data_IF_739033346898
#
_entry.id   IF_739033346898
#
_cell.length_a   1.000
_cell.length_b   1.000
_cell.length_c   1.000
_cell.angle_alpha   90.00
_cell.angle_beta   90.00
_cell.angle_gamma   90.00
#
_symmetry.space_group_name_H-M   'P 1'
#
loop_
_entity.id
_entity.type
_entity.pdbx_description
1 polymer ?
#
# COMPACT_ATOMS: atom_id res chain seq x y z
N UNK A 1 -12.75 9.88 -4.01
CA UNK A 1 -12.32 8.64 -2.86
C UNK A 1 -10.95 9.39 -1.91
N UNK A 2 -10.91 8.87 -0.84
CA UNK A 2 -9.91 8.96 0.39
C UNK A 2 -8.92 7.99 0.56
N UNK A 3 -7.46 8.30 0.59
CA UNK A 3 -6.47 7.55 0.73
C UNK A 3 -5.92 7.84 2.38
N UNK A 4 -5.98 7.11 3.28
CA UNK A 4 -5.25 7.14 4.65
C UNK A 4 -3.76 6.39 4.71
N UNK A 5 -2.80 6.71 4.71
CA UNK A 5 -1.52 5.99 5.58
C UNK A 5 -1.74 5.98 6.46
N UNK A 6 -1.01 5.19 7.43
CA UNK A 6 -1.41 4.83 9.28
C UNK A 6 0.12 4.37 9.23
N UNK A 7 0.66 4.18 8.71
CA UNK A 7 2.42 3.87 8.77
C UNK A 7 2.94 2.82 8.95
N UNK A 8 2.84 1.83 10.20
CA UNK A 8 2.95 0.69 10.55
C UNK A 8 1.49 -0.03 10.08
N UNK A 9 0.11 1.06 10.71
CA UNK A 9 -0.99 0.29 11.10
C UNK A 9 -1.82 -0.21 9.26
N UNK A 10 -0.90 0.19 8.25
CA UNK A 10 -1.39 -0.32 6.80
C UNK A 10 -1.81 1.00 6.31
N UNK A 11 -3.02 0.49 5.80
CA UNK A 11 -4.08 1.95 4.97
C UNK A 11 -5.24 2.07 4.88
N UNK A 12 -5.94 3.13 4.87
CA UNK A 12 -7.69 2.84 4.66
C UNK A 12 -7.77 3.56 3.68
N UNK A 13 -8.89 3.10 2.67
CA UNK A 13 -9.40 3.83 1.66
C UNK A 13 -10.99 3.66 1.62
N UNK A 14 -11.12 5.30 1.67
CA UNK A 14 -12.47 5.57 1.34
C UNK A 14 -13.29 5.66 0.01
N UNK A 15 -13.60 4.83 -0.60
CA UNK A 15 -14.01 4.30 -2.07
C UNK A 15 -15.35 5.52 -2.28
N UNK A 16 -15.86 6.38 -3.68
CA UNK A 16 -16.91 6.70 -3.87
C UNK A 16 -18.04 5.73 -3.87
N UNK A 17 -17.40 4.41 -3.97
CA UNK A 17 -19.12 3.76 -3.72
C UNK A 17 -19.49 3.58 -2.46
N UNK A 18 -18.62 4.02 -1.25
CA UNK A 18 -19.08 4.24 -0.15
C UNK A 18 -18.61 2.92 0.71
N UNK A 19 -17.45 1.86 -0.13
CA UNK A 19 -16.84 0.79 0.75
C UNK A 19 -15.59 1.83 1.17
N UNK A 20 -15.18 1.10 2.43
CA UNK A 20 -14.03 1.41 3.00
C UNK A 20 -13.39 -0.18 3.05
N UNK A 21 -12.10 0.07 2.44
CA UNK A 21 -10.77 -0.84 2.88
C UNK A 21 -10.11 -0.54 3.94
N UNK A 22 -9.33 -1.75 4.32
CA UNK A 22 -8.72 -1.64 5.26
C UNK A 22 -7.21 -2.57 4.85
N UNK A 23 -5.75 -2.27 4.63
CA UNK A 23 -5.03 -3.10 4.08
C UNK A 23 -3.95 -2.94 5.47
N UNK A 24 -3.77 -3.94 6.03
CA UNK A 24 -2.45 -4.56 7.10
C UNK A 24 -1.63 -5.63 5.88
N UNK A 25 -0.09 -5.38 7.40
CA UNK A 25 0.92 -6.07 6.51
C UNK A 25 1.18 -7.49 7.52
N UNK A 26 0.64 -8.86 7.23
CA UNK A 26 0.63 -10.06 8.37
C UNK A 26 1.88 -10.07 8.62
N UNK A 27 3.17 -9.58 8.72
CA UNK A 27 4.55 -9.43 8.62
C UNK A 27 4.95 -8.59 8.73
N UNK A 28 5.82 -7.64 10.22
CA UNK A 28 6.40 -6.25 10.02
C UNK A 28 7.86 -6.81 9.86
N UNK A 29 8.78 -5.66 9.12
CA UNK A 29 9.76 -5.94 9.35
C UNK A 29 10.45 -4.57 9.33
N UNK A 30 11.80 -4.38 9.90
CA UNK A 30 12.09 -3.48 10.69
C UNK A 30 12.12 -2.28 9.74
N UNK A 31 12.01 -1.16 10.17
CA UNK A 31 11.59 0.25 9.12
C UNK A 31 12.97 1.00 9.23
N UNK A 32 13.28 1.13 7.57
CA UNK A 32 14.62 1.82 7.78
C UNK A 32 14.59 3.57 7.26
N UNK A 33 13.57 3.81 7.12
CA UNK A 33 13.33 4.92 6.25
C UNK A 33 11.78 5.05 6.08
N UNK A 34 11.01 6.10 5.96
CA UNK A 34 9.54 6.59 6.16
C UNK A 34 10.01 7.75 4.82
N UNK A 35 10.81 7.80 4.43
CA UNK A 35 11.02 9.31 3.49
C UNK A 35 9.75 8.63 1.74
N UNK A 36 9.55 8.86 1.53
CA UNK A 36 9.02 9.04 0.07
C UNK A 36 7.78 7.48 0.23
N UNK A 37 7.81 7.43 1.38
CA UNK A 37 6.88 5.78 1.90
C UNK A 37 4.96 6.08 1.71
N UNK A 38 5.28 7.32 1.90
CA UNK A 38 3.65 7.81 1.59
C UNK A 38 2.82 8.45 0.19
N UNK A 39 4.49 8.70 -0.28
CA UNK A 39 4.14 8.75 -2.08
C UNK A 39 3.78 7.89 -3.04
N UNK A 40 4.70 6.68 -2.49
CA UNK A 40 4.89 5.34 -3.40
C UNK A 40 3.49 4.66 -2.83
N UNK A 41 2.61 4.60 -1.54
CA UNK A 41 1.55 4.21 -1.08
C UNK A 41 0.60 5.05 -2.96
N UNK A 42 0.43 5.92 -2.69
CA UNK A 42 -0.42 7.39 -3.41
C UNK A 42 0.10 6.63 -4.87
N UNK A 43 1.14 6.42 -5.08
CA UNK A 43 1.63 6.09 -6.84
C UNK A 43 1.13 5.01 -7.04
N UNK A 44 1.35 3.70 -6.20
CA UNK A 44 1.43 2.33 -6.57
C UNK A 44 -0.37 2.02 -6.40
N UNK A 45 -1.27 2.97 -5.58
CA UNK A 45 -2.93 3.13 -5.58
C UNK A 45 -3.42 3.87 -6.78
N UNK A 46 -2.74 4.62 -7.28
CA UNK A 46 -3.38 5.16 -8.57
C UNK A 46 -2.44 4.40 -10.00
N UNK A 47 -1.69 3.68 -9.86
CA UNK A 47 -0.69 2.60 -10.77
C UNK A 47 -1.95 1.43 -10.69
N UNK A 48 -2.41 0.79 -9.67
CA UNK A 48 -3.14 -0.36 -9.61
C UNK A 48 -4.53 -0.03 -9.97
N UNK A 49 -4.81 1.06 -9.63
CA UNK A 49 -6.20 1.63 -10.44
C UNK A 49 -6.34 1.97 -11.42
N UNK A 50 -5.56 2.93 -12.47
CA UNK A 50 -5.34 2.72 -13.58
C UNK A 50 -5.03 1.03 -14.23
N UNK A 51 -5.18 0.18 -13.61
CA UNK A 51 -3.98 -1.13 -14.39
C UNK A 51 -5.43 -2.21 -14.15
N UNK A 52 -6.25 -2.51 -13.09
CA UNK A 52 -7.14 -2.97 -12.38
C UNK A 52 -8.43 -2.57 -12.44
N UNK A 53 -8.89 -1.18 -12.31
CA UNK A 53 -10.45 -0.60 -11.85
C UNK A 53 -10.44 -1.07 -10.99
N UNK A 54 -10.01 -2.03 -10.13
CA UNK A 54 -10.16 -2.47 -8.51
C UNK A 54 -9.26 -1.56 -7.40
N UNK A 55 -10.57 -1.36 -6.42
CA UNK A 55 -9.99 -0.54 -5.39
C UNK A 55 -9.20 -1.83 -4.52
N UNK A 56 -9.51 -2.89 -3.72
CA UNK A 56 -8.99 -3.73 -3.56
C UNK A 56 -7.46 -4.00 -3.73
N UNK A 57 -7.48 -4.43 -5.13
CA UNK A 57 -6.44 -4.60 -5.73
C UNK A 57 -4.89 -3.24 -6.01
N UNK A 58 -5.76 -2.20 -6.11
CA UNK A 58 -5.30 -0.65 -6.13
C UNK A 58 -4.29 -0.45 -4.73
N UNK A 59 -5.41 -0.75 -3.54
CA UNK A 59 -4.97 -0.56 -2.27
C UNK A 59 -3.72 -1.45 -1.85
N UNK A 60 -3.59 -2.85 -2.32
CA UNK A 60 -2.91 -3.51 -1.87
C UNK A 60 -1.66 -3.71 -2.40
N UNK A 61 -1.71 -2.91 -4.07
CA UNK A 61 -0.35 -2.61 -4.17
C UNK A 61 0.11 -1.33 -3.50
N UNK A 62 -0.45 -0.17 -3.87
CA UNK A 62 -0.36 1.00 -2.94
C UNK A 62 0.33 0.49 -1.99
N UNK A 63 -0.07 -0.13 -1.33
CA UNK A 63 0.20 -0.62 0.48
C UNK A 63 1.70 -1.28 0.33
N UNK A 64 2.11 -2.22 -0.71
CA UNK A 64 3.20 -3.06 -0.78
C UNK A 64 4.70 -1.86 -1.03
N UNK A 65 3.63 -1.28 -1.95
CA UNK A 65 4.55 0.03 -2.97
C UNK A 65 5.25 0.83 -1.61
N UNK A 66 4.12 1.42 -0.50
CA UNK A 66 4.94 2.17 0.35
C UNK A 66 6.08 0.85 1.56
N UNK A 67 5.50 0.01 1.79
CA UNK A 67 6.00 -0.76 2.86
C UNK A 67 7.38 -1.42 2.09
N UNK A 68 7.47 -1.59 1.17
CA UNK A 68 9.11 -1.49 0.51
C UNK A 68 9.97 -0.54 0.38
N UNK A 69 8.98 0.64 0.39
CA UNK A 69 10.00 1.95 0.29
C UNK A 69 10.14 2.02 1.99
N UNK A 70 9.54 1.55 2.93
CA UNK A 70 9.68 1.86 4.17
C UNK A 70 10.82 1.06 4.81
N UNK A 71 10.90 -0.08 4.09
CA UNK A 71 11.66 -1.13 4.41
C UNK A 71 13.40 -1.02 3.36
N UNK A 72 13.39 0.36 2.99
CA UNK A 72 14.61 0.28 1.95
C UNK A 72 15.09 1.46 2.37
N UNK A 73 16.61 1.57 2.33
CA UNK A 73 17.30 2.64 2.19
C UNK A 73 17.07 3.93 1.28
N UNK A 74 16.13 3.63 0.25
CA UNK A 74 15.38 4.56 -1.03
C UNK A 74 14.51 3.80 -1.55
N UNK A 75 14.07 4.33 -2.74
CA UNK A 75 12.50 4.16 -3.21
C UNK A 75 12.84 2.53 -3.38
N UNK A 76 11.99 1.82 -4.06
CA UNK A 76 11.59 0.30 -3.39
C UNK A 76 11.67 -0.06 -5.33
N UNK A 77 12.59 -1.27 -5.64
CA UNK A 77 12.28 -1.55 -6.85
C UNK A 77 11.01 -2.37 -7.18
N UNK A 78 10.69 -3.03 -8.08
CA UNK A 78 9.93 -3.94 -8.27
C UNK A 78 9.77 -4.86 -7.83
N UNK A 79 11.05 -6.04 -7.51
CA UNK A 79 11.12 -6.94 -7.14
C UNK A 79 11.00 -6.68 -5.29
N UNK A 80 11.49 -6.01 -5.04
CA UNK A 80 10.84 -5.78 -3.56
C UNK A 80 9.33 -5.47 -3.38
N UNK A 81 8.93 -4.44 -3.99
CA UNK A 81 7.41 -4.32 -4.04
C UNK A 81 6.83 -6.29 -4.83
N UNK A 82 7.09 -6.99 -5.59
CA UNK A 82 6.55 -8.11 -5.31
C UNK A 82 6.47 -8.87 -3.98
N UNK A 83 7.67 -9.04 -3.15
CA UNK A 83 8.39 -9.43 -2.57
C UNK A 83 7.10 -9.00 -0.76
N UNK A 84 6.84 -7.84 -1.18
CA UNK A 84 5.60 -7.54 0.06
C UNK A 84 4.22 -7.88 -0.38
N UNK A 85 4.68 -8.06 -1.12
CA UNK A 85 2.71 -7.69 -1.94
C UNK A 85 1.88 -9.00 -1.32
N UNK A 86 2.58 -10.64 -1.17
CA UNK A 86 1.52 -11.37 -0.99
C UNK A 86 1.20 -11.20 0.92
N UNK A 87 2.13 -10.42 1.28
CA UNK A 87 1.76 -10.45 3.00
C UNK A 87 0.90 -9.26 3.11
N UNK A 88 0.36 -8.60 2.45
CA UNK A 88 -0.66 -7.54 2.16
C UNK A 88 -2.08 -8.20 2.37
N UNK A 89 -2.58 -7.91 3.97
CA UNK A 89 -4.49 -8.42 3.61
C UNK A 89 -4.91 -7.04 3.49
N UNK A 90 -6.07 -7.34 2.66
CA UNK A 90 -7.46 -6.27 2.48
C UNK A 90 -8.25 -6.66 2.88
N UNK A 91 -9.14 -5.94 4.08
CA UNK A 91 -10.46 -5.98 4.75
C UNK A 91 -11.37 -4.85 4.12
N UNK A 92 -12.52 -5.73 4.05
CA UNK A 92 -13.63 -4.74 3.70
C UNK A 92 -14.69 -4.84 4.78
N UNK A 93 -14.43 -3.26 4.92
CA UNK A 93 -15.23 -2.60 6.33
C UNK A 93 -16.77 -2.38 6.12
#
# INVERSE_FOLDING_TARGET
>A
NVLVSMGADGALLLAETGRVYRARLRSAQPVVSTVGAGDSVTAGFLAGLLDTEDYALALRLGTACGSATAYSACLASRDMIEAVLPAVEITTL
#
